data_IF_512550324138
#
_entry.id   IF_512550324138
#
_cell.length_a   1.000
_cell.length_b   1.000
_cell.length_c   1.000
_cell.angle_alpha   90.00
_cell.angle_beta   90.00
_cell.angle_gamma   90.00
#
_symmetry.space_group_name_H-M   'P 1'
#
loop_
_entity.id
_entity.type
_entity.pdbx_description
1 polymer ?
#
# COMPACT_ATOMS: atom_id res chain seq x y z
N UNK A 1 -4.60 5.56 -1.21
CA UNK A 1 -6.23 4.18 -1.41
C UNK A 1 -5.23 3.51 -0.29
N UNK A 2 -6.17 2.61 0.59
CA UNK A 2 -5.92 2.28 1.84
C UNK A 2 -6.24 0.63 1.45
N UNK A 3 -4.54 -0.11 1.58
CA UNK A 3 -5.27 -1.81 1.64
C UNK A 3 -4.81 -2.32 2.76
N UNK A 4 -5.59 -3.71 2.67
CA UNK A 4 -4.65 -4.16 3.89
C UNK A 4 -3.53 -4.60 3.73
N UNK A 5 -2.63 -5.49 4.75
CA UNK A 5 -1.70 -6.12 4.88
C UNK A 5 -1.84 -7.21 3.91
N UNK A 6 -3.09 -8.32 3.70
CA UNK A 6 -3.38 -9.32 3.16
C UNK A 6 -3.58 -9.09 1.50
N UNK A 7 -4.16 -8.10 1.54
CA UNK A 7 -4.24 -7.79 -0.43
C UNK A 7 -2.61 -7.29 -0.54
N UNK A 8 -2.19 -6.54 0.22
CA UNK A 8 -0.57 -6.01 0.19
C UNK A 8 0.03 -7.21 -0.25
N UNK A 9 0.16 -7.90 0.80
CA UNK A 9 1.30 -9.23 -0.03
C UNK A 9 1.70 -9.58 -1.52
N UNK A 10 -0.05 -9.96 -1.41
CA UNK A 10 -0.44 -10.34 -2.68
C UNK A 10 -0.03 -9.50 -4.45
N UNK A 11 -0.20 -8.10 -4.05
CA UNK A 11 -0.48 -7.21 -4.98
C UNK A 11 0.64 -6.18 -4.68
N UNK A 12 1.99 -6.37 -3.99
CA UNK A 12 2.78 -5.62 -3.57
C UNK A 12 3.52 -5.29 -4.48
N UNK A 13 4.04 -5.75 -5.83
CA UNK A 13 4.54 -5.05 -6.97
C UNK A 13 3.63 -3.74 -7.51
N UNK A 14 2.42 -4.28 -8.12
CA UNK A 14 1.85 -3.23 -8.42
C UNK A 14 1.44 -2.06 -7.57
N UNK A 15 1.60 -2.17 -6.61
CA UNK A 15 1.73 -1.02 -5.32
C UNK A 15 2.52 -0.15 -5.35
N UNK A 16 4.13 -0.73 -5.77
CA UNK A 16 5.18 -0.29 -5.90
C UNK A 16 4.89 0.62 -7.43
N UNK A 17 4.43 0.36 -8.33
CA UNK A 17 4.30 0.50 -9.55
C UNK A 17 3.62 1.88 -9.11
N UNK A 18 2.24 1.81 -8.79
CA UNK A 18 1.69 3.29 -8.26
C UNK A 18 2.11 4.05 -7.50
N UNK A 19 3.44 3.59 -6.33
CA UNK A 19 3.72 4.76 -5.43
C UNK A 19 4.68 5.31 -6.48
N UNK A 20 5.38 5.03 -7.13
CA UNK A 20 6.55 5.48 -8.12
C UNK A 20 5.85 6.00 -9.12
N UNK A 21 4.21 5.80 -9.87
CA UNK A 21 3.51 6.71 -10.08
C UNK A 21 3.19 8.49 -9.48
N UNK A 22 3.75 8.71 -8.18
CA UNK A 22 3.19 9.56 -7.14
C UNK A 22 1.95 9.59 -6.57
N UNK A 23 1.86 8.33 -6.32
CA UNK A 23 0.08 7.75 -5.90
C UNK A 23 0.69 7.71 -4.72
N UNK A 24 -0.24 8.10 -3.30
CA UNK A 24 -0.12 7.60 -1.47
C UNK A 24 -0.74 6.34 -1.13
N UNK A 25 0.44 5.04 -1.22
CA UNK A 25 -0.50 4.06 -1.06
C UNK A 25 -0.15 3.58 0.26
N UNK A 26 -1.35 3.43 1.42
CA UNK A 26 -1.29 3.47 2.58
C UNK A 26 -1.44 1.79 3.12
N UNK A 27 -1.12 1.13 3.71
CA UNK A 27 -1.59 -0.21 4.25
C UNK A 27 -1.56 0.05 5.77
N UNK A 28 -2.80 -0.51 6.28
CA UNK A 28 -3.38 -0.85 7.28
C UNK A 28 -3.66 -2.59 7.65
N UNK A 29 -3.84 -2.54 9.21
CA UNK A 29 -4.21 -3.76 9.64
C UNK A 29 -5.41 -3.70 9.81
N UNK A 30 -6.60 -3.97 9.54
CA UNK A 30 -7.34 -3.67 10.05
C UNK A 30 -8.64 -2.27 9.77
N UNK A 31 -8.45 -1.86 11.31
CA UNK A 31 -8.31 -0.31 11.06
C UNK A 31 -7.26 0.36 11.34
N UNK A 32 -6.05 0.16 11.87
CA UNK A 32 -4.81 0.89 11.95
C UNK A 32 -3.97 0.82 10.72
N UNK A 33 -4.01 1.77 10.67
CA UNK A 33 -2.57 2.50 9.58
C UNK A 33 -1.15 1.59 9.89
N UNK A 34 -0.56 0.95 9.41
CA UNK A 34 0.64 0.42 9.62
C UNK A 34 2.10 0.75 9.11
N UNK A 35 1.71 1.05 7.43
CA UNK A 35 2.79 1.27 6.65
C UNK A 35 2.03 2.74 5.37
N UNK A 36 3.05 3.41 5.03
CA UNK A 36 2.44 3.98 3.83
C UNK A 36 4.07 4.06 2.98
N UNK A 37 3.52 3.65 1.59
CA UNK A 37 4.51 3.27 0.33
C UNK A 37 4.74 5.20 -0.12
N UNK A 38 5.86 5.71 -0.22
CA UNK A 38 6.29 6.46 -0.99
C UNK A 38 7.15 6.68 -1.50
N UNK A 39 7.55 7.20 -2.77
CA UNK A 39 8.08 6.65 -3.98
C UNK A 39 9.76 8.10 -3.81
#
# INVERSE_FOLDING_TARGET
MKYTVHQTKTNLSRLLEEASAGKEVVIARGKEPVAKIIA
#
